data_IF_217511963981
#
_entry.id   IF_217511963981
#
_cell.length_a   1.000
_cell.length_b   1.000
_cell.length_c   1.000
_cell.angle_alpha   90.00
_cell.angle_beta   90.00
_cell.angle_gamma   90.00
#
_symmetry.space_group_name_H-M   'P 1'
#
loop_
_entity.id
_entity.type
_entity.pdbx_description
1 polymer ?
#
# COMPACT_ATOMS: atom_id res chain seq x y z
N UNK A 1 -18.14 -1.71 -1.11
CA UNK A 1 -17.39 -1.71 -2.49
C UNK A 1 -15.77 -0.62 -2.43
N UNK A 2 -15.48 -1.40 -3.35
CA UNK A 2 -13.39 -0.44 -3.19
C UNK A 2 -13.59 -0.24 -4.29
N UNK A 3 -12.74 0.49 -4.77
CA UNK A 3 -12.03 1.17 -6.26
C UNK A 3 -10.55 0.80 -5.68
N UNK A 4 -9.80 0.88 -7.13
CA UNK A 4 -8.31 0.79 -6.81
C UNK A 4 -7.79 1.68 -8.18
N UNK A 5 -7.08 2.65 -7.54
CA UNK A 5 -6.31 3.71 -8.46
C UNK A 5 -5.06 3.22 -8.78
N UNK A 6 -4.51 2.86 -10.12
CA UNK A 6 -3.37 2.96 -10.10
C UNK A 6 -2.65 4.51 -10.52
N UNK A 7 -1.84 5.03 -9.96
CA UNK A 7 -0.83 6.07 -9.73
C UNK A 7 0.97 6.35 -10.38
N UNK A 8 0.63 6.86 -11.77
CA UNK A 8 1.82 6.90 -11.99
C UNK A 8 3.18 7.42 -11.03
N UNK A 9 3.76 7.53 -10.38
CA UNK A 9 5.09 8.26 -9.52
C UNK A 9 6.44 8.21 -10.14
N UNK A 10 7.12 9.43 -10.41
CA UNK A 10 8.02 9.73 -10.81
C UNK A 10 7.98 8.74 -12.10
N UNK A 11 9.06 8.35 -13.01
CA UNK A 11 9.17 8.25 -14.39
C UNK A 11 8.73 6.55 -14.68
N UNK A 12 9.32 5.53 -13.61
CA UNK A 12 8.83 4.34 -13.88
C UNK A 12 8.13 3.69 -12.71
N UNK A 13 7.44 4.47 -11.28
CA UNK A 13 7.43 3.81 -10.43
C UNK A 13 5.54 3.98 -10.43
N UNK A 14 5.27 3.23 -9.47
CA UNK A 14 3.40 3.09 -10.11
C UNK A 14 3.28 2.84 -8.38
N UNK A 15 2.05 3.64 -7.60
CA UNK A 15 1.45 3.44 -6.44
C UNK A 15 0.25 3.37 -6.44
N UNK A 16 -0.30 2.35 -5.29
CA UNK A 16 -1.83 1.79 -5.71
C UNK A 16 -2.70 2.55 -4.79
N UNK A 17 -3.95 3.35 -5.04
CA UNK A 17 -4.38 3.96 -3.96
C UNK A 17 -5.59 3.03 -3.73
N UNK A 18 -6.36 2.82 -2.71
CA UNK A 18 -7.38 1.75 -2.49
C UNK A 18 -8.11 3.00 -1.73
N UNK A 19 -9.44 2.97 -1.97
CA UNK A 19 -10.95 3.63 -2.15
C UNK A 19 -11.64 2.70 -1.04
N UNK A 20 -12.40 2.80 -0.18
CA UNK A 20 -13.43 2.35 0.48
C UNK A 20 -14.69 3.35 0.08
N UNK A 21 -15.71 2.79 -0.80
CA UNK A 21 -16.43 3.46 -1.29
C UNK A 21 -17.83 4.16 -0.06
N UNK A 22 -17.98 3.30 0.80
CA UNK A 22 -18.99 3.08 2.16
C UNK A 22 -18.59 4.66 2.79
N UNK A 23 -17.21 4.15 2.70
CA UNK A 23 -16.40 5.33 4.34
C UNK A 23 -15.78 6.20 4.01
N UNK A 24 -14.81 6.14 2.37
CA UNK A 24 -14.39 7.58 2.02
C UNK A 24 -12.50 6.96 2.60
N UNK A 25 -12.46 6.05 3.15
CA UNK A 25 -11.15 6.34 4.06
C UNK A 25 -10.72 5.35 2.82
N UNK A 26 -8.81 5.50 2.42
CA UNK A 26 -7.99 5.16 1.79
C UNK A 26 -6.72 4.62 2.17
N UNK A 27 -6.43 3.53 1.56
CA UNK A 27 -4.87 2.91 1.96
C UNK A 27 -4.16 3.14 0.56
N UNK A 28 -3.37 3.42 0.46
CA UNK A 28 -2.07 3.18 -0.14
C UNK A 28 -0.66 2.39 0.00
N UNK A 29 -0.78 1.40 -1.12
CA UNK A 29 0.37 1.04 -1.73
C UNK A 29 1.38 1.12 -2.49
N UNK A 30 2.73 1.80 -1.42
CA UNK A 30 3.78 1.98 -1.63
C UNK A 30 3.79 3.87 -1.64
N UNK A 31 4.76 4.62 -1.79
CA UNK A 31 4.73 6.09 -1.89
C UNK A 31 6.10 7.02 -2.32
N UNK A 32 6.16 6.19 -3.60
CA UNK A 32 7.67 7.06 -4.33
C UNK A 32 7.88 8.23 -4.37
N UNK A 33 6.28 9.25 -4.28
CA UNK A 33 5.96 10.29 -4.62
C UNK A 33 4.55 11.03 -4.49
N UNK A 34 4.80 11.55 -3.83
CA UNK A 34 3.25 12.30 -2.54
C UNK A 34 2.57 13.06 -3.37
N UNK A 35 2.80 14.14 -4.26
CA UNK A 35 2.29 14.87 -5.03
C UNK A 35 1.22 14.04 -5.92
N UNK A 36 1.33 12.93 -6.76
CA UNK A 36 0.58 12.30 -7.35
C UNK A 36 -0.85 11.67 -6.42
N UNK A 37 0.00 11.28 -5.22
CA UNK A 37 -1.30 10.91 -4.25
C UNK A 37 -2.37 11.44 -4.05
N UNK A 38 -1.58 12.95 -3.28
CA UNK A 38 -2.33 13.52 -2.54
C UNK A 38 -3.23 14.34 -3.70
N UNK A 39 -3.28 14.09 -5.07
CA UNK A 39 -3.88 15.02 -5.41
C UNK A 39 -5.14 14.03 -5.91
N UNK A 40 -4.49 12.66 -6.69
CA UNK A 40 -5.94 11.67 -6.34
C UNK A 40 -6.94 11.79 -4.68
N UNK A 41 -6.13 11.85 -3.99
CA UNK A 41 -7.04 11.86 -3.06
C UNK A 41 -8.28 12.67 -2.52
N UNK A 42 -7.70 14.08 -3.14
CA UNK A 42 -8.33 15.10 -3.07
C UNK A 42 -9.71 15.55 -4.27
N UNK A 43 -9.01 14.27 -5.68
CA UNK A 43 -10.11 14.02 -6.10
C UNK A 43 -11.53 13.29 -6.06
N UNK A 44 -10.85 12.48 -5.34
CA UNK A 44 -11.80 11.62 -4.76
C UNK A 44 -12.95 11.21 -3.85
N UNK A 45 -12.10 12.50 -2.79
CA UNK A 45 -12.38 13.30 -1.70
C UNK A 45 -12.49 12.02 -0.52
N UNK A 46 -11.21 11.79 -0.58
CA UNK A 46 -11.06 10.23 -0.06
C UNK A 46 -9.44 10.47 1.72
N UNK A 47 -10.21 10.01 2.65
CA UNK A 47 -8.87 10.29 3.61
C UNK A 47 -8.06 9.52 3.69
N UNK A 48 -6.80 9.56 3.58
CA UNK A 48 -5.89 8.01 4.14
C UNK A 48 -5.52 8.29 5.65
N UNK A 49 -5.92 6.54 5.66
CA UNK A 49 -5.85 6.22 6.91
C UNK A 49 -4.59 5.09 7.29
N UNK A 50 -4.11 4.92 5.86
CA UNK A 50 -3.37 3.41 5.82
C UNK A 50 -2.26 3.22 4.93
N UNK A 51 -0.88 3.06 4.91
CA UNK A 51 -0.10 3.10 4.49
C UNK A 51 0.44 1.63 4.56
N UNK A 52 0.65 0.52 3.25
CA UNK A 52 1.08 -0.56 2.84
C UNK A 52 2.83 -0.42 2.35
N UNK A 53 3.32 -0.98 3.08
CA UNK A 53 4.87 -0.92 2.37
C UNK A 53 5.60 -2.01 2.05
N UNK A 54 5.43 -2.10 0.67
CA UNK A 54 5.87 -3.79 -0.01
C UNK A 54 7.37 -4.18 0.37
N UNK A 55 8.09 -3.07 0.68
CA UNK A 55 9.59 -3.11 0.67
C UNK A 55 10.29 -1.73 1.58
N UNK A 56 11.52 -1.76 1.16
CA UNK A 56 12.23 -0.40 2.04
C UNK A 56 12.76 0.89 0.98
N UNK A 57 12.77 0.24 -0.64
CA UNK A 57 13.47 1.03 -0.89
C UNK A 57 12.54 2.19 -1.75
N UNK A 58 14.17 3.11 -1.47
CA UNK A 58 13.72 4.76 -1.24
C UNK A 58 12.71 5.17 -2.50
N UNK A 59 12.58 4.60 -3.72
CA UNK A 59 11.37 5.29 -4.79
C UNK A 59 10.30 4.36 -4.28
N UNK A 60 9.93 4.04 -3.24
CA UNK A 60 8.67 3.47 -2.39
C UNK A 60 8.52 3.62 -1.55
N UNK A 61 9.42 4.51 -0.71
CA UNK A 61 9.01 5.25 0.94
C UNK A 61 9.20 6.56 1.04
N UNK A 62 9.90 7.11 -0.14
CA UNK A 62 10.39 8.67 -0.06
C UNK A 62 9.28 10.03 -0.22
N UNK A 63 8.41 9.50 -0.32
CA UNK A 63 7.24 10.48 -0.25
C UNK A 63 6.85 10.13 1.29
N UNK A 64 6.82 9.44 1.84
CA UNK A 64 6.01 9.08 3.03
C UNK A 64 6.01 10.55 3.95
N UNK A 65 6.84 11.76 4.02
CA UNK A 65 6.59 12.41 4.90
C UNK A 65 5.76 13.30 4.43
N UNK A 66 5.76 14.25 3.01
CA UNK A 66 4.76 14.55 2.44
C UNK A 66 3.39 14.18 2.06
N UNK A 67 3.05 13.40 2.57
CA UNK A 67 1.27 12.89 2.10
C UNK A 67 0.60 13.43 2.82
N UNK A 68 -0.65 13.85 2.24
CA UNK A 68 -1.57 14.26 3.29
C UNK A 68 -2.53 13.56 3.77
N UNK A 69 -2.26 13.52 5.24
CA UNK A 69 -3.15 13.01 6.12
C UNK A 69 -3.09 13.44 7.52
N UNK A 70 -4.29 13.06 8.09
CA UNK A 70 -4.20 13.66 9.41
C UNK A 70 -3.05 12.61 10.18
N UNK A 71 -3.14 13.12 11.38
CA UNK A 71 -2.75 12.76 12.39
C UNK A 71 -3.38 11.19 12.77
N UNK A 72 -2.41 9.77 12.74
CA UNK A 72 -2.64 8.84 13.46
C UNK A 72 -2.62 7.26 11.77
N UNK A 73 -2.16 8.13 10.76
CA UNK A 73 -1.87 7.32 10.05
C UNK A 73 -1.07 5.75 10.56
N UNK A 74 -1.87 4.66 9.88
CA UNK A 74 -1.10 3.43 10.28
C UNK A 74 0.13 2.98 9.31
N UNK A 75 1.00 2.64 9.15
CA UNK A 75 2.26 2.04 8.31
C UNK A 75 2.54 0.75 8.62
N UNK A 76 2.33 0.28 7.60
CA UNK A 76 2.19 -0.92 7.91
C UNK A 76 3.77 -1.69 6.98
N UNK A 77 4.27 -2.61 7.30
CA UNK A 77 5.60 -3.08 6.34
C UNK A 77 6.13 -4.43 6.89
N UNK A 78 7.02 -5.03 6.49
CA UNK A 78 7.60 -6.42 6.76
C UNK A 78 8.81 -6.11 8.49
N UNK A 79 8.35 -7.14 8.72
CA UNK A 79 8.74 -6.93 9.78
C UNK A 79 10.66 -7.18 9.97
N UNK A 80 10.68 -7.96 8.87
CA UNK A 80 12.35 -8.24 8.83
C UNK A 80 13.06 -7.58 7.88
N UNK A 81 12.29 -5.95 7.40
CA UNK A 81 12.88 -5.04 7.09
C UNK A 81 12.54 -3.44 8.03
N UNK A 82 12.15 -3.63 9.00
CA UNK A 82 11.42 -2.75 9.83
C UNK A 82 12.61 -1.81 10.40
N UNK A 83 13.96 -2.41 10.53
CA UNK A 83 15.11 -1.39 10.85
C UNK A 83 15.52 -0.23 9.95
N UNK A 84 14.70 -0.73 8.46
CA UNK A 84 15.28 0.11 7.33
C UNK A 84 14.35 0.83 6.53
N UNK A 85 12.84 0.67 7.32
CA UNK A 85 11.86 1.24 7.37
C UNK A 85 11.55 2.67 7.85
N UNK A 86 10.41 3.60 7.56
CA UNK A 86 10.34 4.56 8.55
C UNK A 86 9.62 4.00 9.42
N UNK A 87 9.39 4.82 10.68
CA UNK A 87 8.75 4.20 12.08
C UNK A 87 7.31 3.75 11.31
N UNK A 88 7.25 2.21 11.71
CA UNK A 88 6.23 1.49 11.64
C UNK A 88 5.15 1.26 12.55
N UNK A 89 3.89 1.36 12.25
CA UNK A 89 2.82 1.34 13.29
C UNK A 89 2.70 -0.14 13.63
N UNK A 90 2.94 -0.94 12.60
CA UNK A 90 2.86 -2.40 12.58
C UNK A 90 3.57 -3.18 11.56
N UNK A 91 4.61 -3.85 12.54
CA UNK A 91 5.54 -4.90 11.28
C UNK A 91 4.65 -6.23 11.06
N UNK A 92 4.74 -6.83 10.34
CA UNK A 92 3.88 -8.01 9.97
C UNK A 92 5.22 -9.19 8.95
N UNK A 93 5.13 -10.27 9.49
CA UNK A 93 5.59 -11.23 8.76
C UNK A 93 4.37 -12.16 7.26
N UNK A 94 5.87 -12.93 7.09
CA UNK A 94 4.68 -13.90 5.85
C UNK A 94 3.56 -14.58 6.56
N UNK A 95 2.08 -14.81 5.94
CA UNK A 95 0.99 -15.22 6.72
C UNK A 95 0.30 -15.17 7.03
N UNK A 96 0.39 -13.97 8.02
CA UNK A 96 -0.30 -13.00 9.37
C UNK A 96 -0.78 -12.21 7.93
N UNK A 97 -2.25 -12.70 8.91
CA UNK A 97 -3.53 -11.99 8.38
C UNK A 97 -3.75 -10.10 9.14
N UNK A 98 -4.20 -9.08 8.60
CA UNK A 98 -4.25 -7.86 8.77
C UNK A 98 -5.67 -7.63 8.44
N UNK A 99 -5.99 -6.68 9.24
CA UNK A 99 -7.46 -5.63 8.52
C UNK A 99 -6.92 -4.74 7.80
N UNK A 100 -7.08 -4.15 6.07
CA UNK A 100 -6.67 -2.92 5.55
C UNK A 100 -8.60 -2.83 5.26
N UNK A 101 -8.87 -1.24 5.64
CA UNK A 101 -9.88 -0.50 5.28
C UNK A 101 -11.23 -1.93 5.27
N UNK A 102 -11.46 -2.40 6.49
CA UNK A 102 -12.41 -3.31 7.00
C UNK A 102 -12.23 -4.49 6.37
N UNK A 103 -11.49 -4.90 5.94
CA UNK A 103 -11.49 -6.13 4.49
C UNK A 103 -10.23 -6.67 5.42
N UNK A 104 -10.13 -8.07 5.06
CA UNK A 104 -8.79 -8.90 5.69
C UNK A 104 -7.95 -8.60 4.18
N UNK A 105 -6.65 -8.59 4.59
CA UNK A 105 -5.32 -8.39 3.73
C UNK A 105 -4.28 -9.55 4.44
N UNK A 106 -3.91 -10.57 3.23
CA UNK A 106 -3.15 -11.44 3.53
C UNK A 106 -1.71 -11.31 3.33
N UNK A 107 -0.61 -11.68 4.28
CA UNK A 107 0.67 -11.28 3.65
C UNK A 107 1.64 -12.49 3.36
N UNK A 108 2.03 -11.98 2.58
CA UNK A 108 3.24 -12.90 1.95
C UNK A 108 4.54 -12.65 1.31
N UNK A 109 5.87 -13.51 2.17
CA UNK A 109 6.89 -13.09 1.91
C UNK A 109 7.15 -13.43 0.36
N UNK A 110 7.56 -12.63 -0.67
CA UNK A 110 8.10 -12.54 -1.10
C UNK A 110 9.78 -12.27 -1.88
N UNK A 111 10.42 -12.37 -0.83
CA UNK A 111 11.83 -11.79 -1.27
C UNK A 111 12.74 -12.76 -1.88
N UNK A 112 12.91 -12.80 -3.29
CA UNK A 112 13.66 -13.21 -3.72
C UNK A 112 14.89 -13.04 -3.94
N UNK A 113 15.10 -11.38 -4.08
CA UNK A 113 16.19 -10.98 -4.53
C UNK A 113 16.65 -9.89 -3.33
N UNK A 114 15.48 -9.64 -2.10
CA UNK A 114 15.57 -8.57 -1.63
C UNK A 114 14.85 -9.01 -0.27
N UNK A 115 15.90 -8.54 0.75
CA UNK A 115 15.24 -9.18 2.30
C UNK A 115 13.89 -8.12 2.80
N UNK A 116 13.24 -8.88 3.26
CA UNK A 116 11.94 -7.65 3.52
C UNK A 116 10.72 -7.20 2.93
N UNK A 117 11.12 -8.22 1.45
CA UNK A 117 10.03 -7.81 0.24
C UNK A 117 8.37 -8.11 0.71
N UNK A 118 7.59 -8.12 0.50
CA UNK A 118 5.90 -8.97 1.18
C UNK A 118 5.00 -8.11 0.14
N UNK A 119 4.08 -8.81 -0.34
CA UNK A 119 2.72 -8.69 -1.06
C UNK A 119 1.22 -8.60 -0.04
N UNK A 120 0.79 -8.07 -0.64
CA UNK A 120 -0.94 -7.63 -0.10
C UNK A 120 -1.72 -8.45 -0.75
N UNK A 121 -2.31 -9.65 -0.34
CA UNK A 121 -3.47 -10.37 -1.03
C UNK A 121 -4.77 -9.69 -0.27
N UNK A 122 -5.59 -9.41 -1.21
CA UNK A 122 -7.03 -8.88 -0.33
C UNK A 122 -8.22 -9.30 -1.30
N UNK A 123 -8.42 -10.51 -0.52
CA UNK A 123 -9.36 -11.19 -1.75
C UNK A 123 -10.39 -11.01 -1.90
N UNK A 124 -11.19 -9.57 -0.86
CA UNK A 124 -12.23 -9.12 -1.47
C UNK A 124 -12.43 -8.03 -2.41
N UNK A 125 -11.05 -8.00 -3.13
CA UNK A 125 -11.02 -6.99 -4.14
C UNK A 125 -10.32 -8.01 -5.23
N UNK A 126 -10.08 -8.81 -5.31
CA UNK A 126 -9.12 -10.15 -5.77
C UNK A 126 -7.75 -9.66 -6.44
N UNK A 127 -6.99 -8.79 -5.53
CA UNK A 127 -5.82 -8.19 -6.16
C UNK A 127 -5.04 -8.43 -5.16
N UNK A 128 -3.70 -8.57 -5.30
CA UNK A 128 -2.66 -8.98 -4.83
C UNK A 128 -1.63 -7.59 -5.17
N UNK A 129 -1.16 -7.18 -4.80
CA UNK A 129 -0.24 -5.78 -4.40
C UNK A 129 1.28 -6.20 -4.25
N UNK A 130 2.21 -5.84 -5.25
CA UNK A 130 3.52 -6.54 -4.97
C UNK A 130 4.34 -5.02 -5.32
N UNK A 131 5.63 -5.01 -4.91
CA UNK A 131 6.27 -3.85 -6.05
C UNK A 131 6.27 -3.60 -7.04
N UNK A 132 5.21 -2.14 -7.54
CA UNK A 132 5.01 -1.71 -8.98
C UNK A 132 4.06 -2.68 -9.42
N UNK A 133 3.26 -3.98 -9.02
CA UNK A 133 2.78 -4.15 -9.44
C UNK A 133 1.54 -4.64 -8.90
N UNK A 134 0.29 -4.93 -9.30
CA UNK A 134 -1.29 -4.86 -9.13
C UNK A 134 -1.76 -6.17 -10.03
N UNK A 135 -1.90 -7.17 -9.44
CA UNK A 135 -2.28 -8.63 -9.56
C UNK A 135 -3.97 -8.79 -9.65
N UNK A 136 -4.73 -8.70 -10.53
CA UNK A 136 -6.57 -8.84 -10.91
C UNK A 136 -6.66 -10.26 -10.54
N UNK A 137 -6.87 -11.02 -9.67
CA UNK A 137 -7.69 -12.34 -9.84
C UNK A 137 -8.60 -12.90 -10.32
N UNK A 138 -9.03 -14.17 -10.76
CA UNK A 138 -10.43 -14.50 -10.98
C UNK A 138 -10.88 -14.23 -12.17
N UNK A 139 -10.36 -13.06 -13.07
CA UNK A 139 -10.74 -12.45 -13.98
C UNK A 139 -10.31 -13.10 -15.55
N UNK A 140 -9.60 -14.15 -15.12
CA UNK A 140 -9.14 -14.92 -16.26
C UNK A 140 -8.05 -13.45 -17.00
N UNK A 141 -7.34 -12.96 -16.14
CA UNK A 141 -6.50 -12.00 -17.52
C UNK A 141 -5.31 -12.42 -16.88
#
# INVERSE_FOLDING_TARGET
>A
PYEIVTIPCLEDNYAFLIGNLDTGEAAIVDVPEAAPINEMLKTKRWTLSTVLLTHHHWDHVDGLNDLQSRDGLTIIGAQADAHRLPALSKAVGDKETIDVLRTPAYIFDVSGHTVGHIAFYLPKLDAVFTADSLMALGCGR
#
